data_IF_991000276526
#
_entry.id   IF_991000276526
#
_cell.length_a   1.000
_cell.length_b   1.000
_cell.length_c   1.000
_cell.angle_alpha   90.00
_cell.angle_beta   90.00
_cell.angle_gamma   90.00
#
_symmetry.space_group_name_H-M   'P 1'
#
loop_
_entity.id
_entity.type
_entity.pdbx_description
1 polymer ?
#
# COMPACT_ATOMS: atom_id res chain seq x y z
N UNK A 1 -32.28 58.37 -16.99
CA UNK A 1 -33.02 57.80 -15.74
C UNK A 1 -32.36 55.88 -16.44
N UNK A 2 -31.53 55.91 -15.78
CA UNK A 2 -31.25 54.23 -16.06
C UNK A 2 -31.53 53.45 -14.36
N UNK A 3 -32.62 52.49 -15.03
CA UNK A 3 -33.11 51.45 -14.13
C UNK A 3 -32.06 50.25 -13.75
N UNK A 4 -31.57 50.63 -12.24
CA UNK A 4 -30.85 49.09 -12.39
C UNK A 4 -31.36 48.07 -11.64
N UNK A 5 -31.42 47.00 -12.07
CA UNK A 5 -32.26 45.87 -11.90
C UNK A 5 -31.32 44.85 -10.70
N UNK A 6 -32.07 44.28 -9.94
CA UNK A 6 -31.35 43.73 -8.81
C UNK A 6 -30.88 42.79 -9.34
N UNK A 7 -29.39 42.26 -8.82
CA UNK A 7 -28.53 41.07 -8.90
C UNK A 7 -28.80 40.15 -7.72
N UNK A 8 -29.82 39.05 -8.40
CA UNK A 8 -29.85 38.06 -7.49
C UNK A 8 -28.45 37.17 -7.44
N UNK A 9 -27.93 37.22 -6.46
CA UNK A 9 -27.02 36.31 -5.57
C UNK A 9 -27.44 35.05 -5.30
N UNK A 10 -27.84 33.90 -6.39
CA UNK A 10 -27.74 32.51 -5.86
C UNK A 10 -26.45 32.25 -4.99
N UNK A 11 -26.74 31.71 -3.46
CA UNK A 11 -25.85 31.51 -2.85
C UNK A 11 -25.99 30.08 -3.17
N UNK A 12 -24.96 29.25 -3.43
CA UNK A 12 -24.96 27.84 -3.80
C UNK A 12 -24.20 27.24 -1.95
N UNK A 13 -25.78 26.80 -1.20
CA UNK A 13 -24.82 26.19 -0.07
C UNK A 13 -24.50 24.74 -0.59
N UNK A 14 -23.36 24.47 -0.58
CA UNK A 14 -22.82 23.51 -0.69
C UNK A 14 -23.28 22.78 1.00
N UNK A 15 -23.68 22.01 0.54
CA UNK A 15 -24.54 20.90 2.01
C UNK A 15 -22.94 19.93 1.47
N UNK A 16 -22.05 20.29 2.59
CA UNK A 16 -21.26 19.19 3.16
C UNK A 16 -21.80 18.14 3.80
N UNK A 17 -22.32 16.57 3.36
CA UNK A 17 -22.83 15.85 3.70
C UNK A 17 -21.87 15.27 4.97
N UNK A 18 -21.97 15.24 6.14
CA UNK A 18 -21.08 14.57 6.94
C UNK A 18 -21.37 13.10 6.52
N UNK A 19 -19.98 12.49 5.76
CA UNK A 19 -19.81 11.85 5.17
C UNK A 19 -20.32 10.04 6.72
N UNK A 20 -20.91 9.56 6.29
CA UNK A 20 -21.24 8.10 7.68
C UNK A 20 -20.18 7.24 8.07
N UNK A 21 -19.69 7.50 8.97
CA UNK A 21 -18.75 6.18 9.42
C UNK A 21 -19.01 4.78 8.77
N UNK A 22 -17.77 3.87 8.38
CA UNK A 22 -17.83 2.70 7.67
C UNK A 22 -18.65 1.73 8.92
N UNK A 23 -19.46 0.70 8.41
CA UNK A 23 -19.53 -0.21 9.13
C UNK A 23 -18.92 -1.68 8.44
N UNK A 24 -18.66 -1.83 7.53
CA UNK A 24 -17.60 -3.01 7.02
C UNK A 24 -16.94 -2.56 6.32
N UNK A 25 -15.70 -3.10 6.39
CA UNK A 25 -13.92 -2.34 6.24
C UNK A 25 -13.65 -3.84 5.20
N UNK A 26 -13.06 -3.36 4.49
CA UNK A 26 -11.98 -4.77 3.47
C UNK A 26 -10.73 -4.17 3.21
N UNK A 27 -9.89 -4.40 2.55
CA UNK A 27 -8.70 -4.87 2.47
C UNK A 27 -8.37 -5.36 0.94
N UNK A 28 -7.46 -4.58 0.40
CA UNK A 28 -7.05 -5.22 -0.64
C UNK A 28 -5.31 -5.06 -0.56
N UNK A 29 -4.19 -6.28 -0.86
CA UNK A 29 -2.46 -5.58 -0.59
C UNK A 29 -1.62 -6.77 -0.74
N UNK A 30 -1.01 -6.57 -0.47
CA UNK A 30 0.37 -7.99 -0.41
C UNK A 30 0.91 -8.33 1.15
N UNK A 31 1.94 -9.13 1.19
CA UNK A 31 2.75 -9.34 2.06
C UNK A 31 2.87 -8.00 3.52
N UNK A 32 2.99 -6.74 3.29
CA UNK A 32 2.58 -5.75 4.20
C UNK A 32 0.94 -5.75 4.91
N UNK A 33 -0.27 -5.52 3.87
CA UNK A 33 -1.40 -6.15 4.67
C UNK A 33 -1.51 -7.50 5.24
N UNK A 34 -0.69 -7.94 5.05
CA UNK A 34 -1.08 -9.44 5.69
C UNK A 34 -0.32 -9.73 7.19
N UNK A 35 0.76 -8.87 7.46
CA UNK A 35 1.77 -8.79 8.63
C UNK A 35 3.05 -9.40 8.08
N UNK A 36 2.81 -10.07 6.77
CA UNK A 36 4.43 -10.87 6.77
C UNK A 36 5.42 -10.58 7.41
N UNK A 37 5.88 -11.27 8.52
CA UNK A 37 7.19 -11.50 9.34
C UNK A 37 7.40 -10.42 10.29
N UNK A 38 6.11 -9.47 10.36
CA UNK A 38 5.89 -8.65 11.45
C UNK A 38 6.86 -8.83 12.58
N UNK A 39 6.62 -10.07 13.37
CA UNK A 39 7.44 -10.54 15.02
C UNK A 39 8.09 -11.56 14.74
N UNK A 40 9.46 -11.82 14.18
CA UNK A 40 10.42 -12.43 13.84
C UNK A 40 11.29 -12.35 15.13
N UNK A 41 11.36 -13.05 15.63
CA UNK A 41 12.50 -12.85 16.98
C UNK A 41 13.42 -13.58 16.57
N UNK A 42 14.39 -12.85 16.32
CA UNK A 42 16.03 -13.39 16.22
C UNK A 42 16.86 -13.82 17.09
N UNK A 43 16.05 -14.52 18.36
CA UNK A 43 16.74 -14.66 19.61
C UNK A 43 17.44 -16.32 19.30
N UNK A 44 17.08 -17.50 18.22
CA UNK A 44 17.36 -18.60 17.66
C UNK A 44 17.66 -18.58 16.19
N UNK A 45 18.37 -18.69 16.54
CA UNK A 45 19.01 -19.52 14.57
C UNK A 45 18.33 -20.58 14.12
N UNK A 46 17.34 -21.14 14.97
CA UNK A 46 16.66 -22.11 13.92
C UNK A 46 15.27 -21.60 13.96
N UNK A 47 15.26 -20.75 14.54
CA UNK A 47 13.24 -19.84 14.23
C UNK A 47 13.54 -18.76 13.39
N UNK A 48 14.48 -18.07 13.29
CA UNK A 48 13.91 -17.26 11.94
C UNK A 48 13.88 -17.50 10.30
N UNK A 49 14.49 -18.83 10.45
CA UNK A 49 14.45 -19.42 9.08
C UNK A 49 12.52 -20.02 8.93
N UNK A 50 11.55 -20.39 10.55
CA UNK A 50 10.37 -20.53 10.32
C UNK A 50 9.50 -19.20 10.24
N UNK A 51 10.24 -18.22 10.76
CA UNK A 51 9.59 -16.85 10.33
C UNK A 51 9.20 -16.44 9.15
N UNK A 52 10.46 -16.96 8.24
CA UNK A 52 10.86 -16.11 6.73
C UNK A 52 9.60 -17.46 6.22
N UNK A 53 9.67 -18.78 6.59
CA UNK A 53 8.99 -19.71 6.15
C UNK A 53 7.70 -19.90 6.65
N UNK A 54 7.13 -19.34 8.18
CA UNK A 54 5.79 -19.02 8.78
C UNK A 54 4.70 -18.08 8.22
N UNK A 55 5.25 -17.49 6.89
CA UNK A 55 4.78 -16.23 6.45
C UNK A 55 3.86 -14.95 7.04
N UNK A 56 2.44 -15.22 6.84
CA UNK A 56 1.14 -13.79 7.64
C UNK A 56 1.57 -14.42 8.74
N UNK A 57 1.41 -13.39 9.43
CA UNK A 57 0.57 -12.96 10.43
C UNK A 57 -0.16 -12.01 11.06
N UNK A 58 -1.01 -11.85 10.41
CA UNK A 58 -2.60 -11.48 10.52
C UNK A 58 -3.06 -10.96 11.79
N UNK A 59 -2.08 -10.93 13.14
CA UNK A 59 -2.40 -10.24 14.37
C UNK A 59 -1.90 -8.86 14.34
N UNK A 60 -0.23 -9.11 13.59
CA UNK A 60 0.25 -7.38 13.19
C UNK A 60 -0.07 -7.28 12.15
N UNK A 61 -1.65 -7.44 11.49
CA UNK A 61 -1.30 -6.59 9.96
C UNK A 61 -1.74 -4.70 10.54
N UNK A 62 -1.44 -4.52 9.88
CA UNK A 62 -1.98 -2.78 9.91
C UNK A 62 -3.44 -2.35 9.58
N UNK A 63 -4.20 -2.88 8.69
CA UNK A 63 -5.24 -3.07 8.37
C UNK A 63 -6.28 -3.37 9.50
N UNK A 64 -6.52 -4.68 9.74
CA UNK A 64 -7.20 -5.39 10.95
C UNK A 64 -6.52 -6.28 11.83
N UNK A 65 -5.37 -6.09 12.33
CA UNK A 65 -4.72 -6.67 13.41
C UNK A 65 -5.16 -6.34 14.32
N UNK A 66 -5.08 -7.16 15.22
CA UNK A 66 -5.30 -7.15 16.55
C UNK A 66 -4.32 -7.18 17.94
N UNK A 67 -3.45 -6.90 17.17
CA UNK A 67 -2.00 -6.98 18.20
C UNK A 67 -2.04 -4.87 19.13
N UNK A 68 -2.20 -5.16 20.22
CA UNK A 68 -2.19 -3.95 20.89
C UNK A 68 -1.17 -2.96 20.41
N UNK A 69 0.10 -3.12 19.93
CA UNK A 69 1.00 -2.61 19.81
C UNK A 69 0.96 -1.64 17.93
N UNK A 70 0.40 -2.81 17.37
CA UNK A 70 0.04 -2.32 15.77
C UNK A 70 -0.89 -1.18 15.79
N UNK A 71 -1.98 -1.13 16.51
CA UNK A 71 -3.11 -0.22 16.14
C UNK A 71 -3.60 0.17 15.14
N UNK A 72 -3.86 -0.80 14.74
CA UNK A 72 -4.49 -1.60 13.39
C UNK A 72 -5.72 -0.09 12.88
N UNK A 73 -6.03 0.34 11.68
CA UNK A 73 -6.72 0.73 11.31
C UNK A 73 -8.36 0.09 11.92
N UNK A 74 -8.80 -1.11 11.78
CA UNK A 74 -10.05 -1.48 11.96
C UNK A 74 -10.02 -1.28 13.72
N UNK A 75 -8.73 -0.93 14.42
CA UNK A 75 -9.12 -1.12 15.61
C UNK A 75 -9.37 0.62 15.80
N UNK A 76 -8.71 1.49 15.15
CA UNK A 76 -9.22 3.28 14.93
C UNK A 76 -10.39 3.72 14.97
N UNK A 77 -10.77 2.35 13.61
CA UNK A 77 -12.74 2.72 13.32
C UNK A 77 -13.15 2.07 14.70
N UNK A 78 -13.19 1.24 15.82
CA UNK A 78 -13.48 0.47 16.67
C UNK A 78 -13.54 1.74 17.57
N UNK A 79 -12.79 2.52 18.26
CA UNK A 79 -12.92 3.66 19.22
C UNK A 79 -14.12 4.67 18.86
N UNK A 80 -14.12 4.92 17.42
CA UNK A 80 -15.12 6.12 17.19
C UNK A 80 -16.39 5.24 17.01
N UNK A 81 -16.56 3.67 16.17
CA UNK A 81 -17.69 3.22 15.97
C UNK A 81 -17.53 1.77 16.18
N UNK A 82 -17.78 1.49 17.61
CA UNK A 82 -17.85 -0.04 18.28
C UNK A 82 -18.41 -0.97 17.26
N UNK A 83 -19.67 -0.71 16.51
CA UNK A 83 -20.42 -1.71 15.54
C UNK A 83 -19.71 -2.07 14.86
N UNK A 84 -18.48 -1.20 14.12
CA UNK A 84 -17.62 -1.42 12.50
C UNK A 84 -17.39 -3.34 12.62
N UNK A 85 -17.36 -4.09 11.59
CA UNK A 85 -16.59 -5.08 11.10
C UNK A 85 -15.59 -4.96 10.16
N UNK A 86 -14.19 -5.84 10.61
CA UNK A 86 -13.59 -5.67 9.53
C UNK A 86 -13.66 -6.84 8.32
N UNK A 87 -14.54 -6.83 7.80
CA UNK A 87 -15.52 -8.04 7.00
C UNK A 87 -14.29 -8.81 5.92
N UNK A 88 -13.01 -8.30 5.71
CA UNK A 88 -12.24 -9.59 4.58
C UNK A 88 -11.04 -8.37 4.27
N UNK A 89 -9.99 -8.83 4.85
CA UNK A 89 -8.88 -9.00 4.39
C UNK A 89 -8.38 -9.75 2.89
N UNK A 90 -8.36 -9.39 2.03
CA UNK A 90 -8.20 -10.30 0.54
C UNK A 90 -6.44 -9.61 0.47
N UNK A 91 -5.83 -9.34 1.00
CA UNK A 91 -4.59 -9.26 0.18
C UNK A 91 -3.92 -10.52 0.40
N UNK A 92 -2.85 -10.74 -0.42
CA UNK A 92 -2.77 -12.21 -0.45
C UNK A 92 -0.66 -11.40 -0.52
N UNK A 93 -0.10 -12.20 0.20
CA UNK A 93 1.77 -12.55 -0.12
C UNK A 93 2.05 -12.67 -1.29
N UNK A 94 3.23 -11.33 -1.81
CA UNK A 94 3.50 -11.63 -2.93
C UNK A 94 2.78 -11.29 -4.28
N UNK A 95 1.49 -9.90 -4.02
CA UNK A 95 0.51 -9.71 -4.69
C UNK A 95 0.97 -8.87 -5.31
N UNK A 96 0.92 -8.53 -6.86
CA UNK A 96 1.23 -7.14 -7.35
C UNK A 96 -0.28 -6.47 -7.90
N UNK A 97 0.11 -4.95 -8.29
CA UNK A 97 -0.97 -4.32 -8.57
C UNK A 97 -1.56 -4.98 -10.48
N UNK A 98 -0.57 -5.42 -11.07
CA UNK A 98 -0.72 -6.25 -12.20
C UNK A 98 -0.08 -7.84 -12.13
N UNK A 99 0.60 -8.21 -11.90
CA UNK A 99 0.88 -9.75 -11.98
C UNK A 99 0.32 -10.68 -11.24
N UNK A 100 0.86 -11.98 -11.70
CA UNK A 100 0.33 -12.57 -10.62
C UNK A 100 -1.17 -13.45 -10.34
N UNK A 101 -1.34 -14.33 -10.00
CA UNK A 101 -3.16 -14.91 -9.90
C UNK A 101 -3.86 -13.70 -8.98
N UNK A 102 -3.19 -13.46 -7.73
CA UNK A 102 -4.20 -12.64 -6.62
C UNK A 102 -3.84 -10.86 -7.02
N UNK A 103 -3.78 -10.50 -7.97
CA UNK A 103 -3.49 -9.09 -8.49
C UNK A 103 -4.35 -8.21 -8.19
N UNK A 104 -4.88 -6.96 -7.93
CA UNK A 104 -5.80 -5.92 -7.50
C UNK A 104 -7.20 -6.11 -7.94
N UNK A 105 -7.26 -6.46 -9.45
CA UNK A 105 -8.45 -7.25 -10.38
C UNK A 105 -9.03 -8.33 -9.25
N UNK A 106 -8.26 -9.81 -9.07
CA UNK A 106 -8.70 -10.39 -8.25
C UNK A 106 -9.39 -10.28 -7.15
N UNK A 107 -8.20 -9.59 -6.26
CA UNK A 107 -8.50 -8.75 -4.74
C UNK A 107 -9.82 -8.29 -4.97
N UNK A 108 -9.82 -7.17 -5.90
CA UNK A 108 -11.82 -6.25 -5.59
C UNK A 108 -12.37 -7.48 -5.79
N UNK A 109 -12.46 -8.47 -7.22
CA UNK A 109 -13.52 -9.21 -7.11
C UNK A 109 -14.16 -9.99 -6.05
N UNK A 110 -12.91 -10.40 -4.92
CA UNK A 110 -13.48 -11.07 -4.00
C UNK A 110 -14.19 -10.35 -3.10
N UNK A 111 -13.40 -9.12 -2.74
CA UNK A 111 -14.30 -7.85 -1.85
C UNK A 111 -15.56 -7.94 -2.26
N UNK A 112 -16.10 -7.29 -3.98
CA UNK A 112 -17.59 -7.28 -4.38
C UNK A 112 -17.94 -8.59 -4.10
N UNK A 113 -17.75 -10.18 -4.25
CA UNK A 113 -17.87 -11.19 -4.17
C UNK A 113 -18.73 -11.58 -3.04
N UNK A 114 -18.26 -10.97 -1.54
CA UNK A 114 -18.97 -10.98 -0.13
C UNK A 114 -20.56 -10.70 -0.37
N UNK A 115 -21.01 -11.44 0.45
CA UNK A 115 -22.61 -11.55 1.43
C UNK A 115 -22.81 -10.21 1.47
N UNK A 116 -21.92 -9.46 2.59
CA UNK A 116 -21.75 -8.35 3.13
C UNK A 116 -20.99 -7.63 3.19
N UNK A 117 -21.09 -6.86 1.68
CA UNK A 117 -20.37 -5.81 1.03
C UNK A 117 -19.50 -5.30 1.92
N UNK A 118 -18.53 -4.92 1.90
CA UNK A 118 -17.57 -3.62 2.58
C UNK A 118 -18.59 -1.77 1.79
N UNK A 119 -18.38 -1.09 2.96
CA UNK A 119 -18.70 0.50 2.47
C UNK A 119 -17.81 1.17 2.38
N UNK A 120 -16.22 0.10 3.48
CA UNK A 120 -14.73 1.14 2.86
C UNK A 120 -14.15 0.29 2.30
N UNK A 121 -13.35 0.06 1.46
CA UNK A 121 -12.13 -0.31 0.61
C UNK A 121 -10.52 0.39 0.78
N UNK A 122 -9.97 -0.09 1.79
CA UNK A 122 -8.13 0.38 1.77
C UNK A 122 -7.39 -0.39 0.86
N UNK A 123 -6.15 -0.05 -0.11
CA UNK A 123 -6.04 -0.99 -0.97
C UNK A 123 -4.09 -0.36 -0.41
N UNK A 124 -3.32 -0.98 -0.51
CA UNK A 124 -1.77 -0.93 -0.26
C UNK A 124 -1.16 -1.70 -1.63
N UNK A 125 -0.80 -1.55 -2.33
CA UNK A 125 -0.56 -2.69 -3.40
C UNK A 125 1.28 -1.98 -4.30
N UNK A 126 1.90 -2.10 -4.84
CA UNK A 126 2.75 -2.04 -5.90
C UNK A 126 4.38 -2.05 -5.90
N UNK A 127 4.60 -2.38 -4.28
CA UNK A 127 5.83 -2.90 -3.60
C UNK A 127 6.36 -4.06 -4.53
N UNK A 128 5.89 -5.05 -5.07
CA UNK A 128 6.00 -6.20 -5.59
C UNK A 128 6.26 -6.00 -7.12
N UNK A 129 5.89 -5.00 -7.58
CA UNK A 129 5.43 -4.75 -8.96
C UNK A 129 6.99 -4.00 -9.53
N UNK A 130 7.31 -3.87 -8.34
CA UNK A 130 8.64 -2.98 -8.57
C UNK A 130 10.19 -3.88 -8.49
N UNK A 131 9.80 -4.52 -7.35
CA UNK A 131 10.77 -5.69 -6.23
C UNK A 131 10.68 -6.74 -6.74
N UNK A 132 9.60 -6.94 -7.99
CA UNK A 132 9.81 -8.74 -8.31
C UNK A 132 10.59 -7.98 -10.22
N UNK A 133 10.92 -6.88 -10.32
CA UNK A 133 11.64 -6.74 -11.73
C UNK A 133 13.16 -6.80 -11.25
N UNK A 134 13.75 -7.01 -12.79
CA UNK A 134 15.36 -7.41 -12.89
C UNK A 134 15.96 -6.11 -13.15
N UNK A 135 15.65 -5.34 -13.77
CA UNK A 135 15.79 -4.19 -14.13
C UNK A 135 14.97 -2.52 -14.48
N UNK A 136 14.99 -1.45 -14.53
CA UNK A 136 14.41 -0.34 -14.30
C UNK A 136 13.99 0.34 -16.19
N UNK A 137 15.02 -0.62 -16.87
CA UNK A 137 14.88 0.19 -18.44
C UNK A 137 14.33 -1.50 -19.18
N UNK A 138 13.51 -1.12 -19.80
CA UNK A 138 13.37 -2.16 -20.93
C UNK A 138 14.19 -2.70 -21.62
N UNK A 139 15.04 -1.76 -22.25
CA UNK A 139 16.26 -2.58 -23.09
C UNK A 139 16.91 -3.43 -22.82
N UNK A 140 17.28 -2.76 -20.98
CA UNK A 140 18.09 -3.67 -20.25
C UNK A 140 17.99 -5.53 -19.92
N UNK A 141 17.00 -5.51 -19.73
CA UNK A 141 16.68 -6.75 -19.39
C UNK A 141 15.26 -7.36 -20.12
N UNK A 142 14.54 -8.61 -19.84
CA UNK A 142 13.68 -9.39 -20.04
C UNK A 142 12.23 -9.17 -19.56
N UNK A 143 12.42 -8.62 -17.88
CA UNK A 143 11.54 -8.10 -16.77
C UNK A 143 12.25 -7.30 -16.24
N UNK A 144 11.52 -6.11 -17.20
CA UNK A 144 11.36 -4.78 -16.99
C UNK A 144 10.55 -4.30 -15.69
N UNK A 145 10.50 -2.87 -14.91
CA UNK A 145 9.43 -2.56 -14.13
C UNK A 145 8.38 -2.24 -15.27
N UNK A 146 6.86 -2.61 -14.95
CA UNK A 146 5.95 -1.80 -15.92
C UNK A 146 5.62 -0.68 -16.58
N UNK A 147 5.18 -0.47 -17.45
CA UNK A 147 5.66 0.52 -18.34
C UNK A 147 3.97 1.79 -17.73
N UNK A 148 4.19 3.00 -17.62
CA UNK A 148 2.77 3.56 -17.32
C UNK A 148 1.30 2.95 -17.88
N UNK A 149 1.43 3.04 -19.13
CA UNK A 149 0.36 2.18 -19.36
C UNK A 149 -0.14 0.48 -19.05
N UNK A 150 0.71 -0.19 -18.63
CA UNK A 150 0.24 -1.24 -17.88
C UNK A 150 -0.09 -1.15 -16.51
N UNK A 151 0.80 -0.30 -16.15
CA UNK A 151 0.55 -0.18 -14.34
C UNK A 151 -0.83 0.43 -14.47
N UNK A 152 -1.02 1.95 -15.04
CA UNK A 152 -2.28 2.40 -15.06
C UNK A 152 -3.90 1.34 -15.53
N UNK A 153 -3.40 0.47 -16.53
CA UNK A 153 -4.54 -0.60 -16.85
C UNK A 153 -4.57 -1.24 -15.84
N UNK A 154 -3.73 -1.47 -15.25
CA UNK A 154 -3.88 -2.45 -13.69
C UNK A 154 -4.66 -1.71 -12.41
N UNK A 155 -4.49 -0.20 -12.54
CA UNK A 155 -5.06 0.23 -11.58
C UNK A 155 -6.89 0.56 -11.65
N UNK A 156 -7.07 0.35 -13.11
CA UNK A 156 -8.21 0.35 -13.64
C UNK A 156 -9.23 -0.54 -13.69
N UNK A 157 -7.96 -1.53 -14.24
CA UNK A 157 -9.14 -3.11 -13.58
C UNK A 157 -9.77 -3.11 -12.36
N UNK A 158 -9.11 -2.84 -11.10
CA UNK A 158 -9.20 -3.05 -10.13
C UNK A 158 -10.23 -2.07 -9.41
N UNK A 159 -10.07 -0.92 -10.47
CA UNK A 159 -11.09 0.24 -9.48
C UNK A 159 -12.33 0.27 -10.34
N UNK A 160 -12.51 -0.55 -11.57
CA UNK A 160 -13.63 -0.54 -12.44
C UNK A 160 -14.77 -1.92 -11.74
N UNK A 161 -13.99 -2.93 -11.10
CA UNK A 161 -14.39 -4.05 -10.14
C UNK A 161 -14.80 -3.35 -9.16
N UNK A 162 -14.36 -2.29 -8.47
CA UNK A 162 -14.67 -2.29 -6.98
C UNK A 162 -16.35 -0.97 -7.14
N UNK A 163 -15.85 -0.51 -7.93
CA UNK A 163 -16.72 0.86 -8.67
C UNK A 163 -17.81 0.17 -8.67
N UNK A 164 -18.01 -0.68 -9.99
CA UNK A 164 -19.00 -1.46 -10.00
C UNK A 164 -19.84 -2.62 -9.21
N UNK A 165 -19.28 -2.86 -8.47
CA UNK A 165 -19.37 -4.06 -7.42
C UNK A 165 -20.11 -3.44 -5.82
N UNK A 166 -19.73 -2.45 -5.53
CA UNK A 166 -19.79 -2.03 -3.77
C UNK A 166 -21.02 -1.15 -3.77
N UNK A 167 -21.60 -0.83 -2.72
CA UNK A 167 -22.76 0.14 -2.25
C UNK A 167 -22.67 0.96 -2.82
N UNK A 168 -22.91 2.28 -3.23
CA UNK A 168 -23.50 3.70 -3.23
C UNK A 168 -23.27 4.02 -2.50
N UNK A 169 -22.22 4.97 -2.12
CA UNK A 169 -21.62 5.47 -0.43
C UNK A 169 -20.62 4.66 -0.06
N UNK A 170 -20.43 3.63 -1.08
CA UNK A 170 -19.20 3.54 -0.17
C UNK A 170 -17.44 4.39 -0.60
N UNK A 171 -16.42 4.19 -0.29
CA UNK A 171 -15.32 4.57 0.23
C UNK A 171 -14.29 3.90 -0.29
N UNK A 172 -13.42 3.86 -1.73
CA UNK A 172 -12.32 2.99 -1.79
C UNK A 172 -10.86 4.00 -1.63
N UNK A 173 -9.96 3.48 -1.06
CA UNK A 173 -9.14 4.34 -0.46
C UNK A 173 -7.49 3.87 -0.72
N UNK A 174 -6.99 4.34 -1.95
CA UNK A 174 -5.74 3.91 -2.22
C UNK A 174 -5.05 4.53 -1.50
N UNK A 175 -3.96 3.79 -1.07
CA UNK A 175 -2.29 4.42 -0.38
C UNK A 175 -1.44 4.01 -1.65
N UNK A 176 -0.80 4.99 -1.23
CA UNK A 176 0.52 5.00 -2.28
C UNK A 176 1.81 3.50 -2.15
N UNK A 177 2.37 3.19 -3.54
CA UNK A 177 2.92 2.39 -3.14
C UNK A 177 4.16 2.69 -2.44
N UNK A 178 5.04 1.63 -1.44
CA UNK A 178 5.63 1.93 -0.52
C UNK A 178 6.94 1.95 -1.27
N UNK A 179 7.79 2.93 -0.86
CA UNK A 179 9.08 3.23 -1.15
C UNK A 179 10.21 2.34 -0.80
N UNK A 180 10.08 1.31 -1.79
CA UNK A 180 10.95 0.04 -1.95
C UNK A 180 12.64 0.58 -2.19
N UNK A 181 12.76 1.87 -2.68
CA UNK A 181 14.34 2.09 -2.89
C UNK A 181 15.26 2.60 -1.22
N UNK A 182 13.70 2.92 -0.05
CA UNK A 182 14.54 3.01 1.18
C UNK A 182 14.76 1.82 1.90
N UNK A 183 14.34 0.56 0.92
CA UNK A 183 14.82 -0.74 1.73
C UNK A 183 16.44 -1.31 2.20
N UNK A 184 17.07 -0.62 1.34
CA UNK A 184 18.74 -0.66 1.41
C UNK A 184 19.15 -0.05 2.46
N UNK A 185 18.97 1.56 2.55
CA UNK A 185 19.61 2.06 3.45
C UNK A 185 19.14 1.85 4.89
N UNK A 186 17.83 0.89 4.93
CA UNK A 186 16.92 0.79 6.24
C UNK A 186 17.69 -0.21 6.79
N UNK A 187 18.04 -1.33 6.14
CA UNK A 187 18.26 -2.85 5.79
C UNK A 187 19.66 -2.58 6.71
N UNK A 188 20.88 -1.89 6.52
CA UNK A 188 21.71 -1.32 6.25
C UNK A 188 22.07 -0.81 7.61
N UNK A 189 21.26 0.19 8.35
CA UNK A 189 21.19 1.34 9.27
C UNK A 189 20.60 -0.17 9.78
N UNK A 190 19.73 -1.31 9.75
CA UNK A 190 19.21 -2.07 11.31
C UNK A 190 20.19 -3.19 11.06
N UNK A 191 20.87 -3.68 10.46
CA UNK A 191 22.70 -4.42 10.34
C UNK A 191 23.29 -3.65 10.90
N UNK A 192 23.73 -2.46 10.82
CA UNK A 192 24.69 -2.10 11.99
C UNK A 192 24.09 -2.09 13.07
N UNK A 193 23.13 -1.54 13.49
CA UNK A 193 22.53 -1.79 14.92
C UNK A 193 22.67 -3.13 15.93
N UNK A 194 23.01 -3.83 15.06
CA UNK A 194 23.05 -5.44 16.05
C UNK A 194 23.85 -6.50 14.94
N UNK A 195 24.74 -7.36 15.89
CA UNK A 195 25.68 -8.11 15.07
C UNK A 195 25.25 -9.39 15.15
N UNK A 196 24.01 -9.30 15.52
CA UNK A 196 22.83 -10.54 14.75
C UNK A 196 22.03 -10.77 13.87
N UNK A 197 22.05 -9.33 13.15
CA UNK A 197 21.04 -8.98 11.82
C UNK A 197 22.31 -9.25 10.59
N UNK A 198 22.16 -10.10 9.59
CA UNK A 198 22.43 -9.88 8.13
C UNK A 198 21.50 -9.72 7.18
N UNK A 199 21.46 -8.47 6.61
CA UNK A 199 20.45 -8.04 5.56
C UNK A 199 21.13 -8.19 4.56
N UNK A 200 22.07 -8.29 4.30
CA UNK A 200 22.45 -8.26 2.99
C UNK A 200 23.01 -9.94 2.33
N UNK A 201 23.25 -10.72 3.63
CA UNK A 201 23.31 -11.95 3.30
C UNK A 201 21.50 -12.95 3.33
N UNK A 202 20.61 -12.67 3.81
CA UNK A 202 19.26 -12.48 3.78
C UNK A 202 18.52 -12.16 2.66
N UNK A 203 18.96 -10.93 1.91
CA UNK A 203 18.20 -10.92 0.35
C UNK A 203 19.51 -11.50 -0.10
N UNK A 204 20.91 -11.87 -0.50
CA UNK A 204 21.11 -12.27 -1.21
C UNK A 204 20.95 -13.88 -1.45
N UNK A 205 20.47 -14.68 -0.35
CA UNK A 205 20.47 -16.07 0.09
C UNK A 205 18.71 -16.21 -0.87
N UNK A 206 17.82 -15.43 -0.54
CA UNK A 206 16.62 -15.36 -1.11
C UNK A 206 15.92 -14.21 -2.13
N UNK A 207 16.92 -13.44 -2.68
CA UNK A 207 16.69 -12.74 -3.87
C UNK A 207 15.73 -11.98 -3.34
N UNK A 208 15.30 -11.36 -2.08
CA UNK A 208 14.73 -10.51 -1.85
C UNK A 208 14.40 -8.69 -2.35
N UNK A 209 13.74 -8.73 -3.43
CA UNK A 209 14.02 -7.40 -3.74
C UNK A 209 15.26 -6.94 -4.78
N UNK A 210 16.13 -7.57 -5.26
CA UNK A 210 17.27 -7.50 -6.00
C UNK A 210 17.90 -6.05 -6.41
N UNK A 211 16.35 -5.88 -7.31
CA UNK A 211 16.61 -4.54 -7.75
C UNK A 211 17.13 -3.49 -6.87
N UNK A 212 16.16 -3.07 -6.07
CA UNK A 212 16.42 -2.49 -4.70
C UNK A 212 17.59 -2.00 -3.42
N UNK A 213 17.69 -4.46 -3.38
CA UNK A 213 18.74 -4.67 -2.29
C UNK A 213 19.90 -4.78 -2.43
N UNK A 214 20.18 -5.31 -3.83
CA UNK A 214 21.77 -5.26 -4.55
C UNK A 214 22.76 -4.87 -4.47
N UNK A 215 23.79 -4.65 -3.67
CA UNK A 215 24.35 -3.78 -3.71
C UNK A 215 25.74 -3.76 -5.37
N UNK A 216 25.77 -5.20 -5.81
CA UNK A 216 26.55 -4.32 -7.13
C UNK A 216 25.31 -4.28 -8.01
N UNK A 217 26.44 -3.94 -9.41
CA UNK A 217 25.68 -3.88 -10.42
C UNK A 217 24.81 -5.05 -11.03
N UNK A 218 23.60 -4.32 -12.05
CA UNK A 218 22.22 -5.50 -12.64
C UNK A 218 22.42 -5.10 -13.60
N UNK A 219 22.18 -5.60 -14.54
CA UNK A 219 21.55 -5.54 -16.35
C UNK A 219 22.43 -3.98 -16.78
N UNK A 220 23.68 -3.40 -16.53
CA UNK A 220 24.34 -2.61 -16.91
C UNK A 220 24.17 -1.02 -15.52
N UNK A 221 22.87 -1.65 -14.80
CA UNK A 221 22.92 -0.63 -14.12
C UNK A 221 23.43 -0.68 -12.31
N UNK A 222 24.08 0.75 -12.35
CA UNK A 222 24.57 0.42 -10.85
C UNK A 222 23.38 0.78 -9.80
N UNK A 223 23.62 0.55 -8.30
CA UNK A 223 22.55 0.63 -7.45
C UNK A 223 22.23 2.00 -7.46
N UNK A 224 23.10 2.96 -7.69
CA UNK A 224 22.23 4.07 -7.09
C UNK A 224 22.09 4.84 -8.30
N UNK A 225 22.20 4.04 -9.88
CA UNK A 225 20.96 4.36 -11.06
C UNK A 225 19.62 3.87 -10.25
N UNK A 226 19.75 2.48 -9.96
CA UNK A 226 18.32 2.38 -9.90
C UNK A 226 17.80 2.36 -8.93
N UNK A 227 18.06 2.54 -7.69
CA UNK A 227 18.09 3.55 -6.79
C UNK A 227 16.87 4.87 -7.48
N UNK A 228 17.55 5.56 -7.91
CA UNK A 228 17.08 6.53 -8.59
C UNK A 228 16.26 6.38 -9.51
N UNK A 229 16.23 5.55 -10.17
CA UNK A 229 15.13 5.22 -11.61
C UNK A 229 14.13 4.73 -10.49
N UNK A 230 14.03 3.89 -9.77
CA UNK A 230 12.84 3.10 -9.30
C UNK A 230 11.94 4.80 -8.25
N UNK A 231 12.75 5.69 -7.60
CA UNK A 231 12.16 6.82 -7.37
C UNK A 231 11.20 7.37 -8.02
N UNK A 232 11.79 7.36 -8.99
CA UNK A 232 11.36 8.23 -10.12
C UNK A 232 9.66 7.45 -11.01
N UNK A 233 10.01 5.93 -10.93
CA UNK A 233 8.91 5.29 -11.55
C UNK A 233 7.61 5.05 -10.09
N UNK A 234 8.14 5.01 -8.73
CA UNK A 234 7.46 5.49 -7.66
C UNK A 234 6.62 6.01 -7.73
N UNK A 235 6.66 7.20 -7.94
CA UNK A 235 6.57 8.55 -7.91
C UNK A 235 4.82 8.33 -8.94
N UNK A 236 5.82 8.08 -10.09
CA UNK A 236 5.00 8.65 -11.19
C UNK A 236 3.84 7.59 -11.07
N UNK A 237 3.89 5.99 -10.58
CA UNK A 237 2.95 4.86 -10.58
C UNK A 237 1.99 5.51 -9.16
N UNK A 238 2.42 6.56 -8.18
CA UNK A 238 1.62 7.18 -7.26
C UNK A 238 0.95 8.47 -8.12
N UNK A 239 1.54 9.21 -8.79
CA UNK A 239 0.72 10.16 -9.88
C UNK A 239 -0.68 9.63 -10.75
N UNK A 240 -0.21 7.97 -10.98
CA UNK A 240 -1.10 7.24 -12.33
C UNK A 240 -2.61 6.89 -11.28
N UNK A 241 -2.15 6.45 -9.66
CA UNK A 241 -2.95 6.28 -8.86
C UNK A 241 -3.91 7.18 -8.39
N UNK A 242 -3.66 8.54 -8.27
CA UNK A 242 -3.76 9.81 -7.77
C UNK A 242 -5.30 10.07 -9.61
N UNK A 243 -4.56 9.92 -9.83
CA UNK A 243 -4.75 10.21 -11.74
C UNK A 243 -6.10 9.92 -11.78
N UNK A 244 -6.37 8.18 -11.47
CA UNK A 244 -7.70 7.13 -11.77
C UNK A 244 -8.08 7.34 -10.75
N UNK A 245 -7.76 7.44 -9.26
CA UNK A 245 -8.96 8.27 -8.22
C UNK A 245 -9.65 8.83 -8.55
N UNK A 246 -9.22 10.29 -8.53
CA UNK A 246 -9.80 11.23 -9.67
C UNK A 246 -10.94 11.06 -10.42
N UNK A 247 -10.47 10.05 -11.83
CA UNK A 247 -11.27 9.66 -12.74
C UNK A 247 -12.14 8.80 -12.55
N UNK A 248 -12.39 7.89 -11.53
CA UNK A 248 -13.41 7.37 -10.52
C UNK A 248 -14.25 7.81 -9.13
N UNK A 249 -13.90 9.21 -9.04
CA UNK A 249 -14.76 9.24 -7.91
C UNK A 249 -15.54 9.50 -8.58
N UNK A 250 -16.89 9.30 -7.60
CA UNK A 250 -18.15 9.56 -7.71
C UNK A 250 -19.20 8.39 -8.35
N UNK A 251 -18.19 7.90 -9.10
CA UNK A 251 -18.44 6.71 -10.44
C UNK A 251 -19.69 5.56 -9.53
N UNK A 252 -20.93 5.13 -10.20
CA UNK A 252 -22.08 4.77 -9.25
C UNK A 252 -22.17 4.55 -7.87
N UNK A 253 -21.52 6.33 -7.20
CA UNK A 253 -22.01 7.12 -6.08
C UNK A 253 -20.59 6.24 -5.01
N UNK A 254 -19.70 5.97 -5.47
CA UNK A 254 -18.69 5.84 -4.79
C UNK A 254 -17.76 6.10 -4.68
N UNK A 255 -16.73 7.15 -3.51
CA UNK A 255 -16.10 8.22 -3.58
C UNK A 255 -14.51 7.09 -3.82
N UNK A 256 -13.62 7.50 -4.53
CA UNK A 256 -12.48 7.00 -4.78
C UNK A 256 -10.89 8.21 -4.64
N UNK A 257 -10.45 7.59 -3.57
CA UNK A 257 -9.69 8.80 -2.97
C UNK A 257 -8.37 8.25 -3.12
N UNK A 258 -6.84 8.94 -3.53
CA UNK A 258 -5.63 8.31 -2.88
C UNK A 258 -5.15 9.04 -2.09
N UNK A 259 -4.32 8.45 -0.86
CA UNK A 259 -3.54 9.02 -0.18
C UNK A 259 -2.77 9.89 -0.89
N UNK A 260 -2.13 9.58 -1.79
CA UNK A 260 -0.80 11.00 -2.50
C UNK A 260 -1.84 12.09 -2.66
N UNK A 261 -1.52 13.25 -2.86
CA UNK A 261 -2.45 14.76 -3.29
C UNK A 261 -1.84 15.60 -4.04
N UNK A 262 -0.56 14.90 -4.69
CA UNK A 262 0.34 16.01 -4.98
C UNK A 262 1.16 16.47 -4.74
N UNK A 263 2.25 17.12 -5.29
CA UNK A 263 3.38 18.07 -5.41
C UNK A 263 3.94 17.59 -3.59
N UNK A 264 5.23 17.40 -3.28
CA UNK A 264 6.28 17.27 -3.01
C UNK A 264 5.59 15.82 -2.15
N UNK A 265 5.78 14.63 -2.42
CA UNK A 265 4.84 13.59 -1.88
C UNK A 265 5.52 12.47 -2.12
N UNK A 266 6.64 11.99 -2.55
CA UNK A 266 7.42 11.27 -1.84
C UNK A 266 7.26 10.81 -1.02
N UNK A 267 6.50 11.22 0.29
CA UNK A 267 6.13 10.54 1.73
C UNK A 267 4.97 10.65 2.29
N UNK A 268 4.03 11.66 2.16
CA UNK A 268 3.09 12.11 2.28
C UNK A 268 1.65 10.79 1.77
N UNK A 269 1.34 9.76 2.37
CA UNK A 269 0.47 8.90 2.00
C UNK A 269 1.35 7.69 1.29
N UNK A 270 2.69 7.78 1.39
CA UNK A 270 3.53 6.25 0.94
C UNK A 270 4.26 5.93 2.26
N UNK A 271 3.92 4.59 2.61
CA UNK A 271 5.08 3.92 3.17
C UNK A 271 6.31 4.35 2.93
N UNK A 272 7.03 4.62 3.59
CA UNK A 272 8.59 4.61 3.90
C UNK A 272 9.23 3.94 4.85
N UNK A 273 10.17 2.89 4.19
CA UNK A 273 11.41 2.15 5.32
C UNK A 273 12.20 2.71 5.83
N UNK A 274 12.32 2.81 7.55
CA UNK A 274 13.38 3.54 8.08
C UNK A 274 13.58 1.99 8.93
N UNK A 275 14.87 2.19 9.87
CA UNK A 275 15.76 1.08 10.12
C UNK A 275 14.77 0.42 11.31
N UNK A 276 13.73 0.92 11.76
CA UNK A 276 12.87 0.61 12.81
C UNK A 276 11.43 -0.24 12.47
N UNK A 277 11.49 0.29 11.26
CA UNK A 277 9.92 0.32 10.25
C UNK A 277 10.00 -1.52 9.87
N UNK A 278 11.45 -1.91 9.64
CA UNK A 278 11.59 -2.90 8.78
C UNK A 278 11.68 -4.19 9.92
N UNK A 279 11.18 -5.42 9.93
CA UNK A 279 11.46 -6.81 10.93
C UNK A 279 13.30 -6.94 10.72
N UNK A 280 13.73 -7.22 11.05
CA UNK A 280 15.36 -8.04 11.01
C UNK A 280 15.16 -8.98 10.46
N UNK A 281 14.55 -10.17 11.06
CA UNK A 281 14.40 -12.07 10.12
C UNK A 281 14.73 -11.63 8.92
N UNK A 282 14.35 -10.89 7.89
CA UNK A 282 14.03 -10.52 6.58
C UNK A 282 14.78 -9.68 6.06
N UNK A 283 14.55 -8.46 7.01
CA UNK A 283 15.34 -7.02 6.68
C UNK A 283 14.67 -6.48 5.49
N UNK A 284 12.85 -6.56 5.11
CA UNK A 284 12.24 -6.25 3.79
C UNK A 284 10.91 -5.92 4.71
N UNK A 285 10.16 -6.85 5.21
CA UNK A 285 8.83 -6.52 5.77
C UNK A 285 8.84 -5.90 6.90
N UNK A 286 7.93 -4.70 6.44
CA UNK A 286 7.34 -3.91 8.34
C UNK A 286 7.29 -4.90 9.18
N UNK A 287 8.30 -4.41 10.42
CA UNK A 287 8.45 -4.93 11.43
C UNK A 287 6.63 -4.24 12.24
N UNK A 288 6.49 -5.16 13.42
CA UNK A 288 4.93 -4.40 14.26
C UNK A 288 4.95 -2.97 14.27
N UNK A 289 6.25 -2.63 14.27
CA UNK A 289 5.93 -0.97 14.83
C UNK A 289 6.14 -0.21 13.18
N UNK A 290 6.35 -1.18 12.11
CA UNK A 290 6.14 -1.02 10.75
C UNK A 290 4.96 -0.54 10.22
N UNK A 291 4.53 -1.82 11.00
CA UNK A 291 2.96 -2.23 11.07
C UNK A 291 1.99 -1.16 11.40
N UNK A 292 2.13 -0.56 12.68
CA UNK A 292 1.62 0.28 13.03
C UNK A 292 1.80 1.68 12.57
N UNK A 293 3.51 2.19 11.94
CA UNK A 293 3.57 3.30 11.04
C UNK A 293 2.98 3.74 9.65
N UNK A 294 2.07 2.03 9.20
CA UNK A 294 1.22 2.48 8.06
C UNK A 294 -0.48 2.47 8.17
N UNK A 295 -0.42 1.31 9.48
CA UNK A 295 -1.73 2.08 10.17
C UNK A 295 -1.75 3.35 10.06
N UNK A 296 -0.74 4.38 10.76
CA UNK A 296 -1.32 5.70 11.22
C UNK A 296 -1.15 6.80 10.09
N UNK A 297 -0.38 6.19 8.97
CA UNK A 297 -0.08 7.05 7.54
C UNK A 297 -1.46 6.72 6.80
N UNK A 298 -2.06 5.41 6.53
CA UNK A 298 -3.67 5.11 5.99
C UNK A 298 -4.55 6.16 6.86
N UNK A 299 -4.55 6.12 8.37
CA UNK A 299 -5.60 6.59 9.14
C UNK A 299 -5.47 8.08 8.70
N UNK A 300 -4.27 8.71 8.59
CA UNK A 300 -4.07 10.15 9.48
C UNK A 300 -4.22 10.86 8.03
N UNK A 301 -4.61 10.03 6.35
CA UNK A 301 -5.11 10.88 5.50
C UNK A 301 -6.43 10.17 4.92
N UNK A 302 -7.41 9.41 5.76
CA UNK A 302 -8.24 8.61 5.42
C UNK A 302 -9.62 9.65 5.48
N UNK A 303 -10.57 9.87 4.54
CA UNK A 303 -11.57 10.63 4.46
C UNK A 303 -12.90 10.26 5.46
N UNK A 304 -12.71 9.37 5.64
CA UNK A 304 -14.37 9.20 6.56
C UNK A 304 -13.39 8.65 7.99
N UNK A 305 -12.52 9.50 8.91
CA UNK A 305 -12.37 9.54 9.90
C UNK A 305 -12.99 10.60 10.73
#
# INVERSE_FOLDING_TARGET
MLGLGPILAASILLSTQAQALPSNTAAAGDSITMGFAADCKYNRWFWDLFCLLGGDQPEHSWFDGWDSDVHSVHDKYKQINSTIKANKNAAASGSEMRGGSNNFATQAANIVAQSNKPDHVEVILGGNDICNRDCTDANNCSNPVYSESQWRSSVRAGLNTLVGGLPSGSTVYLGGVPRVQDLRAAGLAKQASSSRIRCENVWSSFNICNIATKGSSMNGESISQRLAAIEGIQQRYNEIIAEEAASYNGTNGVEVVASYQGENVSTVGTFSFGKNDIDGGDCFHPSRQGQSTAANLMWNSNPDK
#
